data_IF_265586561623
#
_entry.id   IF_265586561623
#
_cell.length_a   1.000
_cell.length_b   1.000
_cell.length_c   1.000
_cell.angle_alpha   90.00
_cell.angle_beta   90.00
_cell.angle_gamma   90.00
#
_symmetry.space_group_name_H-M   'P 1'
#
loop_
_entity.id
_entity.type
_entity.pdbx_description
1 polymer ?
#
# COMPACT_ATOMS: atom_id res chain seq x y z
N UNK A 1 -7.56 -39.93 -12.91
CA UNK A 1 -8.01 -40.48 -11.58
C UNK A 1 -7.83 -38.88 -10.37
N UNK A 2 -9.27 -38.95 -10.15
CA UNK A 2 -10.32 -37.88 -9.42
C UNK A 2 -9.09 -36.59 -9.42
N UNK A 3 -9.69 -35.30 -9.71
CA UNK A 3 -9.43 -34.09 -9.36
C UNK A 3 -10.70 -33.77 -8.23
N UNK A 4 -10.34 -34.21 -6.86
CA UNK A 4 -11.44 -33.74 -5.65
C UNK A 4 -11.66 -32.40 -6.11
N UNK A 5 -13.26 -32.59 -6.04
CA UNK A 5 -13.90 -31.17 -6.35
C UNK A 5 -14.01 -30.81 -4.96
N UNK A 6 -12.84 -29.74 -4.64
CA UNK A 6 -12.96 -28.73 -3.79
C UNK A 6 -14.52 -28.02 -3.96
N UNK A 7 -15.53 -28.24 -4.24
CA UNK A 7 -16.84 -27.38 -3.64
C UNK A 7 -16.54 -26.48 -2.64
N UNK A 8 -16.19 -25.18 -2.30
CA UNK A 8 -16.22 -24.35 -1.96
C UNK A 8 -17.58 -24.92 -0.30
N UNK A 9 -17.66 -25.72 -0.22
CA UNK A 9 -18.98 -25.69 1.35
C UNK A 9 -18.86 -24.07 1.76
N UNK A 10 -19.87 -23.57 1.33
CA UNK A 10 -20.11 -22.16 2.39
C UNK A 10 -20.79 -22.74 3.73
N UNK A 11 -19.77 -23.11 4.44
CA UNK A 11 -20.85 -23.18 5.82
C UNK A 11 -21.55 -22.44 6.38
N UNK A 12 -23.14 -22.34 6.19
CA UNK A 12 -24.07 -21.93 6.77
C UNK A 12 -23.88 -21.63 8.12
N UNK A 13 -23.91 -20.36 8.70
CA UNK A 13 -23.44 -20.03 10.16
C UNK A 13 -24.70 -20.44 11.07
N UNK A 14 -24.94 -21.82 11.06
CA UNK A 14 -25.90 -22.65 11.70
C UNK A 14 -25.37 -23.09 13.30
N UNK A 15 -25.11 -22.49 14.36
CA UNK A 15 -24.98 -22.40 15.58
C UNK A 15 -24.20 -24.10 15.64
N UNK A 16 -22.65 -24.11 15.26
CA UNK A 16 -22.31 -25.33 15.92
C UNK A 16 -21.05 -24.55 16.77
N UNK A 17 -22.06 -25.09 18.29
CA UNK A 17 -20.86 -24.45 19.40
C UNK A 17 -19.40 -24.92 19.55
N UNK A 18 -19.21 -25.91 19.07
CA UNK A 18 -17.58 -26.38 19.15
C UNK A 18 -16.92 -25.60 18.10
N UNK A 19 -17.48 -24.94 16.82
CA UNK A 19 -17.00 -24.52 15.46
C UNK A 19 -16.69 -23.12 16.17
N UNK A 20 -17.07 -22.51 16.96
CA UNK A 20 -17.66 -20.98 17.39
C UNK A 20 -16.49 -21.34 18.22
N UNK A 21 -16.50 -21.84 19.56
CA UNK A 21 -15.35 -22.26 20.61
C UNK A 21 -13.75 -22.20 20.05
N UNK A 22 -13.79 -23.12 19.04
CA UNK A 22 -12.13 -23.30 18.28
C UNK A 22 -12.23 -21.92 17.94
N UNK A 23 -12.94 -21.04 17.11
CA UNK A 23 -12.60 -20.27 16.55
C UNK A 23 -12.28 -19.14 17.77
N UNK A 24 -12.94 -18.75 18.99
CA UNK A 24 -12.22 -18.10 19.95
C UNK A 24 -11.20 -18.62 20.24
N UNK A 25 -10.66 -19.71 20.87
CA UNK A 25 -9.43 -20.07 21.01
C UNK A 25 -8.17 -19.81 19.87
N UNK A 26 -8.90 -19.45 18.70
CA UNK A 26 -7.73 -19.65 17.56
C UNK A 26 -7.57 -17.60 17.84
N UNK A 27 -8.48 -17.24 17.85
CA UNK A 27 -8.72 -15.69 17.93
C UNK A 27 -7.84 -15.28 19.14
N UNK A 28 -8.24 -16.33 19.97
CA UNK A 28 -7.53 -15.64 21.76
C UNK A 28 -5.87 -15.66 21.53
N UNK A 29 -5.35 -16.90 21.20
CA UNK A 29 -4.07 -17.69 20.61
C UNK A 29 -3.32 -16.40 19.84
N UNK A 30 -4.22 -16.18 18.75
CA UNK A 30 -3.58 -15.26 17.84
C UNK A 30 -3.44 -13.95 18.30
N UNK A 31 -4.70 -13.14 18.62
CA UNK A 31 -4.35 -12.13 19.40
C UNK A 31 -3.11 -11.63 20.44
N UNK A 32 -2.45 -13.13 20.90
CA UNK A 32 -1.22 -12.21 21.94
C UNK A 32 -0.08 -12.35 20.69
N UNK A 33 0.20 -12.94 19.40
CA UNK A 33 0.83 -13.41 18.64
C UNK A 33 1.09 -11.73 18.04
N UNK A 34 2.21 -10.77 17.97
CA UNK A 34 2.40 -9.80 17.66
C UNK A 34 2.50 -9.97 15.90
N UNK A 35 1.61 -9.22 15.25
CA UNK A 35 1.52 -9.12 13.62
C UNK A 35 0.27 -9.95 13.32
N UNK A 36 0.38 -10.65 14.04
CA UNK A 36 -1.59 -11.46 13.43
C UNK A 36 -2.63 -10.84 12.98
N UNK A 37 -3.14 -11.55 12.28
CA UNK A 37 -4.36 -11.08 11.71
C UNK A 37 -5.51 -10.95 13.08
N UNK A 38 -5.58 -10.85 14.15
CA UNK A 38 -5.92 -11.09 15.11
C UNK A 38 -5.55 -9.62 15.95
N UNK A 39 -4.64 -9.48 16.53
CA UNK A 39 -3.70 -8.58 16.85
C UNK A 39 -3.77 -7.34 16.33
N UNK A 40 -3.71 -7.38 15.07
CA UNK A 40 -3.74 -6.28 14.30
C UNK A 40 -5.64 -5.36 14.20
N UNK A 41 -6.25 -6.65 14.79
CA UNK A 41 -7.70 -5.92 14.77
C UNK A 41 -8.23 -5.84 15.30
N UNK A 42 -7.11 -5.98 16.90
CA UNK A 42 -7.62 -5.77 18.24
C UNK A 42 -6.82 -4.23 18.36
N UNK A 43 -5.57 -3.84 17.61
CA UNK A 43 -5.15 -2.77 17.68
C UNK A 43 -6.08 -1.71 17.10
N UNK A 44 -6.47 -1.95 15.85
CA UNK A 44 -7.49 -1.34 14.74
C UNK A 44 -8.37 -0.66 16.01
N UNK A 45 -9.19 -1.62 16.63
CA UNK A 45 -10.39 -1.31 17.17
C UNK A 45 -9.64 -0.17 18.63
N UNK A 46 -8.53 -0.52 18.73
CA UNK A 46 -7.82 0.26 20.20
C UNK A 46 -7.76 1.77 19.58
N UNK A 47 -7.03 1.78 18.10
CA UNK A 47 -6.86 3.25 18.07
C UNK A 47 -8.36 3.78 17.15
N UNK A 48 -9.61 3.26 16.90
CA UNK A 48 -10.66 4.09 16.74
C UNK A 48 -11.30 4.16 18.18
N UNK A 49 -11.06 3.77 19.28
CA UNK A 49 -11.74 3.50 20.33
C UNK A 49 -10.91 5.30 21.26
N UNK A 50 -9.39 5.07 21.24
CA UNK A 50 -8.53 6.37 20.96
C UNK A 50 -9.08 7.54 20.31
N UNK A 51 -9.59 7.29 19.12
CA UNK A 51 -9.85 8.47 18.12
C UNK A 51 -10.95 9.01 18.92
N UNK A 52 -12.12 8.02 19.23
CA UNK A 52 -13.18 8.72 19.52
C UNK A 52 -13.33 9.25 20.91
N UNK A 53 -12.19 9.34 21.83
CA UNK A 53 -12.61 9.38 23.06
C UNK A 53 -11.38 11.07 22.86
N UNK A 54 -10.27 10.56 22.19
CA UNK A 54 -9.06 12.10 22.04
C UNK A 54 -9.56 12.57 21.16
N UNK A 55 -10.26 12.87 19.76
CA UNK A 55 -10.13 13.13 18.92
C UNK A 55 -8.96 12.66 17.82
N UNK A 56 -9.00 12.69 16.61
CA UNK A 56 -8.52 12.54 15.64
C UNK A 56 -6.85 12.42 16.03
N UNK A 57 -5.75 11.67 15.66
CA UNK A 57 -4.21 12.08 15.92
C UNK A 57 -3.76 13.13 14.99
N UNK A 58 -3.20 14.00 14.92
CA UNK A 58 -2.24 14.63 13.88
C UNK A 58 -1.27 13.74 13.67
N UNK A 59 -1.34 13.46 12.28
CA UNK A 59 -0.21 12.53 11.71
C UNK A 59 0.59 13.43 10.81
N UNK A 60 2.28 13.60 10.79
CA UNK A 60 2.92 14.30 10.16
C UNK A 60 3.57 13.65 9.40
N UNK A 61 3.52 13.39 7.91
CA UNK A 61 4.07 12.15 6.77
C UNK A 61 4.69 13.11 5.90
N UNK A 62 6.22 12.82 5.64
CA UNK A 62 7.37 13.41 4.71
C UNK A 62 7.57 12.34 3.49
N UNK A 63 7.11 12.66 2.58
CA UNK A 63 7.64 12.11 1.36
C UNK A 63 8.33 12.65 0.79
N UNK A 64 9.32 11.83 0.58
CA UNK A 64 10.89 11.84 -0.11
C UNK A 64 10.87 11.22 -1.38
N UNK A 65 10.18 11.24 -2.46
CA UNK A 65 10.41 9.92 -3.58
C UNK A 65 11.74 10.27 -4.35
N UNK A 66 12.54 8.89 -4.25
CA UNK A 66 13.84 8.95 -5.62
C UNK A 66 13.89 9.00 -6.55
N UNK A 67 13.69 10.25 -7.23
CA UNK A 67 14.06 10.34 -8.67
C UNK A 67 14.55 9.76 -9.31
N UNK A 68 15.71 9.89 -8.91
CA UNK A 68 17.52 8.72 -9.59
C UNK A 68 17.15 7.27 -9.70
N UNK A 69 16.02 6.50 -8.76
CA UNK A 69 15.36 5.35 -9.48
C UNK A 69 14.61 5.30 -9.99
N UNK A 70 13.58 6.37 -10.60
CA UNK A 70 12.64 6.24 -11.14
C UNK A 70 12.62 6.32 -12.58
N UNK A 71 12.32 5.11 -13.37
CA UNK A 71 12.01 5.31 -15.28
C UNK A 71 11.34 6.28 -15.39
N UNK A 72 10.54 6.93 -14.60
CA UNK A 72 8.96 7.82 -15.00
C UNK A 72 9.96 9.19 -15.12
N UNK A 73 10.85 9.48 -14.21
CA UNK A 73 11.71 10.63 -13.60
C UNK A 73 12.64 10.59 -14.94
N UNK A 74 13.19 9.58 -15.10
CA UNK A 74 14.04 10.03 -16.57
C UNK A 74 13.06 10.05 -18.08
N UNK A 75 12.19 9.28 -17.99
CA UNK A 75 11.29 9.87 -19.10
C UNK A 75 10.66 11.05 -19.15
N UNK A 76 10.47 11.54 -17.95
CA UNK A 76 10.27 13.48 -18.02
C UNK A 76 11.40 13.91 -18.05
N UNK A 77 12.50 13.52 -18.07
CA UNK A 77 14.36 14.26 -18.20
C UNK A 77 14.38 14.42 -19.66
N UNK A 78 13.69 13.55 -20.24
CA UNK A 78 14.15 13.37 -21.84
C UNK A 78 14.57 11.84 -22.16
N UNK A 79 14.86 11.23 -22.07
CA UNK A 79 15.21 10.13 -21.76
C UNK A 79 14.15 9.25 -22.33
N UNK A 80 14.70 8.78 -23.84
CA UNK A 80 13.60 7.32 -24.74
C UNK A 80 13.82 6.17 -23.74
N UNK A 81 12.61 6.34 -23.02
CA UNK A 81 12.33 5.20 -22.36
C UNK A 81 10.92 4.46 -22.52
N UNK A 82 10.91 3.26 -22.82
CA UNK A 82 9.25 2.41 -23.19
C UNK A 82 9.08 1.95 -21.80
N UNK A 83 7.95 2.57 -20.91
CA UNK A 83 7.73 2.76 -19.78
C UNK A 83 6.56 1.40 -19.34
N UNK A 84 5.84 0.80 -20.53
CA UNK A 84 5.59 -0.61 -20.34
C UNK A 84 6.26 -1.70 -20.09
N UNK A 85 7.94 -1.60 -20.78
CA UNK A 85 8.89 -2.30 -21.28
C UNK A 85 9.88 -2.04 -20.70
N UNK A 86 10.23 -1.39 -19.40
CA UNK A 86 11.73 -0.87 -19.22
C UNK A 86 12.70 -2.42 -18.91
N UNK A 87 13.67 -2.39 -19.30
CA UNK A 87 14.75 -2.83 -19.44
C UNK A 87 16.00 -2.74 -18.19
N UNK A 88 16.67 -3.39 -17.49
CA UNK A 88 17.61 -2.74 -16.29
C UNK A 88 18.37 -2.10 -17.34
N UNK A 89 18.45 -2.81 -18.29
CA UNK A 89 20.19 -2.62 -19.00
C UNK A 89 19.77 -1.10 -19.58
N UNK A 90 18.45 -1.02 -20.22
CA UNK A 90 18.67 0.06 -20.16
C UNK A 90 17.97 1.63 -19.39
N UNK A 91 18.52 1.24 -18.27
CA UNK A 91 18.49 2.16 -17.06
C UNK A 91 19.67 2.97 -16.43
N UNK A 92 20.93 2.76 -17.44
CA UNK A 92 21.86 3.51 -17.31
C UNK A 92 23.09 3.47 -15.75
N UNK A 93 23.90 3.34 -15.41
CA UNK A 93 24.36 3.77 -13.85
C UNK A 93 23.91 4.59 -13.44
N UNK A 94 23.72 4.62 -11.63
CA UNK A 94 23.39 5.31 -10.92
C UNK A 94 23.88 6.84 -11.43
N UNK A 95 25.20 6.88 -11.42
CA UNK A 95 25.94 8.15 -11.31
C UNK A 95 25.26 8.83 -12.61
N UNK A 96 25.26 8.02 -13.60
CA UNK A 96 24.50 8.70 -15.01
C UNK A 96 23.26 8.92 -15.10
N UNK A 97 22.70 8.46 -14.17
CA UNK A 97 20.86 8.94 -14.00
C UNK A 97 20.67 10.74 -12.75
N UNK A 98 21.64 10.13 -12.21
CA UNK A 98 22.08 11.31 -11.45
C UNK A 98 22.23 12.05 -12.03
N UNK A 99 22.93 12.45 -12.56
CA UNK A 99 23.40 13.48 -13.91
C UNK A 99 22.32 13.91 -14.82
N UNK A 100 21.80 12.89 -15.28
CA UNK A 100 20.83 13.51 -16.05
C UNK A 100 19.65 14.25 -15.34
N UNK A 101 18.93 13.76 -14.41
CA UNK A 101 18.32 14.20 -13.46
C UNK A 101 18.74 15.94 -13.06
N UNK A 102 19.73 16.33 -12.74
CA UNK A 102 20.35 17.40 -12.31
C UNK A 102 20.24 18.39 -13.29
N UNK A 103 20.85 18.06 -14.19
CA UNK A 103 20.56 18.26 -15.75
C UNK A 103 19.36 18.21 -15.99
N UNK A 104 18.34 18.46 -15.78
CA UNK A 104 16.38 18.28 -15.96
C UNK A 104 15.75 19.08 -15.26
N UNK A 105 15.88 19.97 -14.37
CA UNK A 105 15.40 20.56 -13.78
C UNK A 105 13.84 20.86 -13.66
N UNK A 106 13.22 21.05 -14.64
CA UNK A 106 11.93 21.11 -14.91
C UNK A 106 11.14 19.82 -15.00
N UNK A 107 12.03 19.09 -15.69
CA UNK A 107 11.42 17.61 -16.30
C UNK A 107 11.55 16.81 -14.45
N UNK A 108 12.42 16.98 -13.84
CA UNK A 108 12.26 16.49 -12.49
C UNK A 108 11.38 16.96 -11.68
N UNK A 109 10.88 18.46 -11.93
CA UNK A 109 9.77 19.06 -10.75
C UNK A 109 8.16 18.75 -11.43
N UNK A 110 8.08 18.17 -12.64
CA UNK A 110 7.19 18.03 -13.41
C UNK A 110 7.27 16.23 -13.16
N UNK A 111 7.52 15.70 -12.75
CA UNK A 111 7.83 14.43 -12.19
C UNK A 111 7.30 14.07 -10.91
N UNK A 112 7.99 14.57 -9.82
CA UNK A 112 7.83 15.17 -8.40
C UNK A 112 6.06 16.15 -8.44
N UNK A 113 5.98 16.56 -9.15
CA UNK A 113 4.12 17.37 -9.05
C UNK A 113 3.21 16.38 -9.76
N UNK A 114 3.64 15.46 -10.61
CA UNK A 114 3.07 14.21 -11.10
C UNK A 114 2.30 13.02 -9.94
N UNK A 115 3.72 12.86 -9.74
CA UNK A 115 3.92 11.78 -8.20
C UNK A 115 3.05 12.24 -6.97
N UNK A 116 2.99 13.32 -6.70
CA UNK A 116 2.78 13.87 -5.42
C UNK A 116 1.00 14.02 -5.77
N UNK A 117 0.89 14.80 -6.84
CA UNK A 117 -0.63 15.04 -6.87
C UNK A 117 -1.41 13.28 -7.53
N UNK A 118 -0.62 11.99 -7.90
CA UNK A 118 -1.46 11.14 -7.93
C UNK A 118 -1.24 10.71 -6.51
N UNK A 119 -0.50 10.80 -5.91
CA UNK A 119 -0.20 9.89 -4.23
C UNK A 119 -1.63 10.75 -3.63
N UNK A 120 -1.87 12.06 -3.43
CA UNK A 120 -2.70 12.90 -2.78
C UNK A 120 -4.41 12.55 -3.82
N UNK A 121 -4.57 12.25 -4.54
CA UNK A 121 -5.87 12.06 -5.35
C UNK A 121 -6.17 10.50 -4.87
N UNK A 122 -5.11 9.47 -5.18
CA UNK A 122 -5.14 7.87 -5.41
C UNK A 122 -5.45 7.67 -3.86
N UNK A 123 -4.28 8.02 -3.06
CA UNK A 123 -4.10 7.04 -1.64
C UNK A 123 -4.75 7.46 -1.03
N UNK A 124 -4.91 9.03 -0.83
CA UNK A 124 -5.23 9.76 0.05
C UNK A 124 -6.81 10.27 0.41
N UNK A 125 -6.72 10.91 -0.56
CA UNK A 125 -8.64 10.98 -1.13
C UNK A 125 -8.73 10.11 -1.76
N UNK A 126 -8.65 9.14 -2.50
CA UNK A 126 -9.59 8.52 -3.55
C UNK A 126 -9.29 7.00 -2.60
N UNK A 127 -8.55 6.65 -1.26
CA UNK A 127 -8.58 5.45 -0.16
C UNK A 127 -10.29 5.44 0.47
N UNK A 128 -10.29 4.35 0.90
CA UNK A 128 -11.71 3.82 1.53
C UNK A 128 -12.45 4.46 1.99
N UNK A 129 -11.90 5.72 2.36
CA UNK A 129 -12.95 6.74 2.78
C UNK A 129 -13.71 7.85 1.16
N UNK A 130 -13.43 7.59 0.38
CA UNK A 130 -13.49 7.86 -1.18
C UNK A 130 -14.48 8.89 -1.12
N UNK A 131 -14.65 10.40 -1.48
CA UNK A 131 -15.44 10.87 -2.03
C UNK A 131 -16.98 11.32 -1.54
N UNK A 132 -17.23 11.61 -0.76
CA UNK A 132 -18.69 12.10 -0.07
C UNK A 132 -19.01 13.08 -1.06
N UNK A 133 -19.82 12.53 -1.93
CA UNK A 133 -20.53 13.28 -2.89
C UNK A 133 -19.87 14.96 -3.10
#
# INVERSE_FOLDING_TARGET
MALDNNSRRTYNTGSNSALNKLLQHVKTVGGRVMGSAYSRTALRTRIHALIFNHGLPSTFLTLNPADIHSPVALYFAGVKLNLDNVQNEQLMDTYRRAEIIASHPVGTAKFFHLLITNILDTMIMGGVLGRTY
#
